data_IF_305761115482
#
_entry.id   IF_305761115482
#
_cell.length_a   1.000
_cell.length_b   1.000
_cell.length_c   1.000
_cell.angle_alpha   90.00
_cell.angle_beta   90.00
_cell.angle_gamma   90.00
#
_symmetry.space_group_name_H-M   'P 1'
#
loop_
_entity.id
_entity.type
_entity.pdbx_description
1 polymer ?
#
# COMPACT_ATOMS: atom_id res chain seq x y z
N UNK A 1 9.41 -15.58 -10.49
CA UNK A 1 9.36 -14.23 -9.47
C UNK A 1 8.49 -13.79 -10.27
N UNK A 2 7.09 -12.57 -9.72
CA UNK A 2 6.61 -11.67 -10.03
C UNK A 2 7.34 -10.44 -10.41
N UNK A 3 8.25 -10.45 -10.25
CA UNK A 3 9.20 -9.10 -11.24
C UNK A 3 9.41 -9.51 -12.53
N UNK A 4 9.75 -10.09 -13.37
CA UNK A 4 9.88 -10.82 -14.73
C UNK A 4 8.99 -10.78 -14.91
N UNK A 5 7.00 -10.88 -14.66
CA UNK A 5 6.21 -11.21 -15.60
C UNK A 5 6.00 -9.76 -15.74
N UNK A 6 5.81 -8.57 -14.53
CA UNK A 6 5.59 -7.02 -14.22
C UNK A 6 6.38 -6.83 -15.56
N UNK A 7 7.52 -6.74 -15.62
CA UNK A 7 8.92 -6.07 -16.74
C UNK A 7 8.47 -6.60 -18.08
N UNK A 8 8.15 -7.51 -17.92
CA UNK A 8 7.26 -8.34 -19.45
C UNK A 8 6.09 -7.46 -20.01
N UNK A 9 5.20 -7.45 -19.18
CA UNK A 9 3.96 -6.62 -19.02
C UNK A 9 4.33 -4.88 -19.67
N UNK A 10 4.98 -4.37 -18.58
CA UNK A 10 5.54 -2.73 -19.44
C UNK A 10 6.14 -3.34 -20.76
N UNK A 11 7.14 -3.91 -21.18
CA UNK A 11 7.62 -3.53 -22.48
C UNK A 11 6.88 -3.77 -23.75
N UNK A 12 5.50 -4.92 -23.35
CA UNK A 12 4.81 -5.04 -24.20
C UNK A 12 3.48 -3.66 -24.26
N UNK A 13 3.04 -3.32 -23.24
CA UNK A 13 2.23 -2.15 -23.09
C UNK A 13 1.97 -0.31 -22.93
N UNK A 14 3.62 -0.12 -22.93
CA UNK A 14 4.23 0.80 -22.92
C UNK A 14 3.64 1.79 -21.40
N UNK A 15 3.38 1.38 -20.37
CA UNK A 15 3.23 1.93 -19.43
C UNK A 15 3.66 2.57 -18.70
N UNK A 16 3.00 3.90 -18.18
CA UNK A 16 3.67 5.07 -17.89
C UNK A 16 4.57 4.93 -16.26
N UNK A 17 3.66 4.04 -15.73
CA UNK A 17 4.42 3.85 -13.77
C UNK A 17 3.46 2.72 -13.54
N UNK A 18 3.98 2.02 -12.51
CA UNK A 18 3.58 1.04 -12.00
C UNK A 18 3.31 1.31 -10.61
N UNK A 19 2.71 0.42 -9.83
CA UNK A 19 1.70 0.60 -8.44
C UNK A 19 1.88 -0.62 -8.33
N UNK A 20 3.07 -1.12 -6.36
CA UNK A 20 2.62 -2.45 -6.12
C UNK A 20 1.82 -2.41 -4.91
N UNK A 21 0.84 -3.52 -5.28
CA UNK A 21 -0.41 -3.77 -4.51
C UNK A 21 -0.04 -5.47 -4.34
N UNK A 22 -0.21 -5.45 -2.93
CA UNK A 22 -0.09 -7.17 -3.16
C UNK A 22 -0.90 -7.77 -2.31
N UNK A 23 -1.42 -8.24 -3.05
CA UNK A 23 -3.17 -9.12 -2.22
C UNK A 23 -3.10 -10.48 -1.95
N UNK A 24 -2.21 -11.46 -2.52
CA UNK A 24 -2.01 -12.91 -1.95
C UNK A 24 -0.54 -13.14 -1.71
N UNK A 25 -0.21 -13.76 -0.86
CA UNK A 25 1.28 -14.42 -0.53
C UNK A 25 1.26 -15.33 -1.46
N UNK A 26 2.43 -15.24 -1.80
CA UNK A 26 3.35 -16.27 -2.81
C UNK A 26 2.92 -16.33 -4.25
N UNK A 27 1.55 -16.30 -4.66
CA UNK A 27 1.25 -16.37 -6.17
C UNK A 27 -0.23 -16.26 -6.03
N UNK A 28 -0.90 -15.77 -7.01
CA UNK A 28 -2.42 -15.48 -7.38
C UNK A 28 -2.84 -16.22 -7.46
N UNK A 29 -2.09 -17.69 -8.04
CA UNK A 29 -2.88 -19.09 -8.24
C UNK A 29 -2.94 -19.97 -7.18
N UNK A 30 -3.88 -19.96 -6.22
CA UNK A 30 -3.96 -20.30 -4.73
C UNK A 30 -2.85 -20.29 -3.87
N UNK A 31 -2.75 -18.94 -3.75
CA UNK A 31 -1.79 -18.24 -2.74
C UNK A 31 -3.37 -18.06 -1.61
N UNK A 32 -2.83 -17.12 -0.32
CA UNK A 32 -3.36 -16.70 0.38
C UNK A 32 -3.60 -14.95 0.34
N UNK A 33 -5.25 -14.87 -0.04
CA UNK A 33 -5.53 -14.01 0.37
C UNK A 33 -5.37 -13.11 0.95
N UNK A 34 -4.55 -12.10 1.30
CA UNK A 34 -4.42 -11.03 2.39
C UNK A 34 -5.05 -10.77 3.29
N UNK A 35 -6.39 -10.45 2.67
CA UNK A 35 -8.01 -9.67 3.45
C UNK A 35 -8.36 -10.84 4.00
N UNK A 36 -8.23 -11.95 4.32
CA UNK A 36 -8.69 -13.58 4.31
C UNK A 36 -8.51 -13.41 6.50
N UNK A 37 -7.25 -12.19 6.51
CA UNK A 37 -7.46 -12.39 8.19
C UNK A 37 -6.37 -13.44 8.56
N UNK A 38 -5.53 -12.75 9.38
CA UNK A 38 -4.29 -13.55 10.44
C UNK A 38 -3.93 -13.15 11.38
N UNK A 39 -3.72 -13.94 12.62
CA UNK A 39 -2.80 -13.64 13.67
C UNK A 39 -1.65 -14.77 13.65
N UNK A 40 -0.98 -14.86 12.31
CA UNK A 40 0.23 -15.76 12.84
C UNK A 40 0.93 -14.40 12.04
N UNK A 41 2.06 -14.11 13.29
CA UNK A 41 3.36 -13.42 12.76
C UNK A 41 4.10 -13.71 11.46
N UNK A 42 4.31 -15.02 10.93
CA UNK A 42 4.98 -15.61 9.81
C UNK A 42 4.56 -15.10 8.94
N UNK A 43 2.90 -15.03 8.75
CA UNK A 43 2.18 -14.69 7.41
C UNK A 43 2.25 -13.23 7.13
N UNK A 44 2.35 -12.44 8.36
CA UNK A 44 2.60 -10.80 8.22
C UNK A 44 4.13 -10.36 7.61
N UNK A 45 4.98 -11.27 8.84
CA UNK A 45 6.32 -11.31 7.95
C UNK A 45 6.39 -10.95 6.42
N UNK A 46 5.87 -12.28 6.45
CA UNK A 46 6.17 -12.49 4.83
C UNK A 46 5.69 -11.43 3.83
N UNK A 47 3.96 -11.21 4.29
CA UNK A 47 3.69 -10.21 3.38
C UNK A 47 4.60 -8.63 3.43
N UNK A 48 5.00 -8.80 4.64
CA UNK A 48 6.15 -7.17 4.50
C UNK A 48 7.49 -7.65 3.44
N UNK A 49 8.05 -8.79 4.06
CA UNK A 49 9.02 -9.19 2.64
C UNK A 49 8.82 -8.81 1.55
N UNK A 50 7.72 -9.63 1.34
CA UNK A 50 7.56 -9.68 -0.46
C UNK A 50 6.97 -8.07 -1.23
N UNK A 51 6.33 -7.45 -0.07
CA UNK A 51 6.26 -5.60 -0.60
C UNK A 51 7.69 -5.31 -0.65
N UNK A 52 8.57 -5.41 0.68
CA UNK A 52 10.05 -4.47 0.63
C UNK A 52 10.74 -5.41 -1.24
N UNK A 53 10.45 -6.58 -1.08
CA UNK A 53 11.29 -7.69 -2.09
C UNK A 53 10.78 -6.78 -3.49
N UNK A 54 9.60 -6.07 -3.77
CA UNK A 54 8.76 -5.78 -4.69
C UNK A 54 9.29 -4.48 -5.03
N UNK A 55 9.52 -3.36 -3.70
CA UNK A 55 9.72 -1.81 -3.54
C UNK A 55 11.18 -1.57 -4.27
N UNK A 56 11.98 -3.02 -3.40
CA UNK A 56 13.21 -2.41 -4.27
C UNK A 56 14.07 -3.00 -5.27
N UNK A 57 12.76 -3.11 -6.54
CA UNK A 57 12.91 -2.92 -7.59
C UNK A 57 13.13 -2.11 -8.47
N UNK A 58 12.59 -0.76 -7.65
CA UNK A 58 13.06 0.54 -8.14
C UNK A 58 11.47 0.60 -9.12
N UNK A 59 11.03 -0.12 -9.48
CA UNK A 59 9.85 -0.14 -10.46
C UNK A 59 8.08 0.62 -10.25
N UNK A 60 8.34 0.80 -8.67
CA UNK A 60 7.27 1.20 -8.50
C UNK A 60 7.07 2.31 -7.76
N UNK A 61 6.17 3.17 -8.42
CA UNK A 61 6.14 4.96 -7.96
C UNK A 61 5.40 5.09 -6.22
N UNK A 62 4.57 4.05 -5.96
CA UNK A 62 4.23 4.12 -4.93
C UNK A 62 3.77 2.55 -4.40
N UNK A 63 2.83 2.06 -2.91
CA UNK A 63 2.44 0.94 -2.29
C UNK A 63 0.60 1.55 -2.56
N UNK A 64 0.18 0.94 -2.97
CA UNK A 64 -1.58 0.83 -2.63
C UNK A 64 -1.65 -0.11 -1.59
N UNK A 65 -2.73 0.81 -1.03
CA UNK A 65 -3.04 0.08 0.04
C UNK A 65 -1.82 -1.28 1.09
N UNK A 66 -1.10 -0.14 1.71
CA UNK A 66 -0.15 -0.41 2.10
C UNK A 66 -0.50 -1.89 3.34
N UNK A 67 -1.53 -1.65 3.94
CA UNK A 67 -2.26 -2.02 5.24
C UNK A 67 -3.26 -3.19 4.61
N UNK A 68 -3.40 -3.56 3.41
CA UNK A 68 -5.02 -4.76 3.35
C UNK A 68 -4.14 -5.71 3.80
N UNK A 69 -3.25 -6.42 4.65
CA UNK A 69 -3.00 -7.32 4.99
C UNK A 69 -4.13 -7.15 5.89
N UNK A 70 -5.09 -8.28 6.36
CA UNK A 70 -6.06 -7.89 7.75
C UNK A 70 -5.05 -8.86 9.00
N UNK A 71 -4.61 -7.91 9.29
CA UNK A 71 -4.14 -8.95 11.08
C UNK A 71 -4.74 -8.64 12.29
N UNK A 72 -5.20 -9.56 12.30
CA UNK A 72 -6.27 -10.17 13.69
C UNK A 72 -5.26 -9.90 15.17
N UNK A 73 -4.51 -9.50 15.19
CA UNK A 73 -3.35 -9.62 16.49
C UNK A 73 -2.78 -8.17 16.77
N UNK A 74 -2.55 -7.80 17.58
CA UNK A 74 -2.26 -6.49 18.42
C UNK A 74 -0.98 -6.54 18.96
N UNK A 75 -0.29 -7.78 18.76
CA UNK A 75 0.98 -7.68 19.40
C UNK A 75 2.33 -7.27 19.10
N UNK A 76 3.19 -6.95 19.45
CA UNK A 76 4.16 -5.89 19.46
C UNK A 76 4.45 -6.30 17.87
N UNK A 77 4.97 -7.39 17.59
CA UNK A 77 5.38 -7.64 16.46
C UNK A 77 4.33 -7.64 14.90
N UNK A 78 3.18 -7.16 15.49
CA UNK A 78 2.63 -6.37 14.42
C UNK A 78 3.26 -4.82 13.98
N UNK A 79 3.43 -4.18 15.25
CA UNK A 79 4.33 -2.81 15.16
C UNK A 79 5.99 -2.74 14.44
N UNK A 80 6.35 -3.84 14.65
CA UNK A 80 8.10 -4.16 14.27
C UNK A 80 8.04 -4.29 12.62
N UNK A 81 6.85 -5.35 12.49
CA UNK A 81 6.50 -6.02 11.00
C UNK A 81 6.61 -4.26 10.09
N UNK A 82 5.65 -3.72 10.58
CA UNK A 82 4.82 -2.90 9.76
C UNK A 82 6.27 -1.37 10.13
N UNK A 83 6.33 -1.62 10.81
CA UNK A 83 7.64 -0.58 10.93
C UNK A 83 8.82 -0.34 10.15
N UNK A 84 9.15 -2.13 9.98
CA UNK A 84 10.33 -2.19 8.91
C UNK A 84 9.72 -2.22 7.73
N UNK A 85 8.21 -2.09 6.96
CA UNK A 85 7.91 -2.16 5.63
C UNK A 85 7.54 -0.19 5.52
N UNK A 86 7.70 0.10 6.52
CA UNK A 86 7.35 2.29 6.79
C UNK A 86 8.83 2.63 6.39
N UNK A 87 9.39 2.14 7.19
CA UNK A 87 11.05 2.62 7.11
C UNK A 87 11.76 2.22 5.58
N UNK A 88 11.37 1.38 4.85
CA UNK A 88 11.70 0.49 3.47
C UNK A 88 11.32 1.59 2.92
N UNK A 89 10.35 1.66 2.82
CA UNK A 89 9.45 2.42 1.83
C UNK A 89 9.90 3.94 1.91
N UNK A 90 10.36 4.51 3.55
CA UNK A 90 10.82 5.80 3.29
C UNK A 90 12.69 6.00 2.88
N UNK A 91 13.22 4.56 3.61
CA UNK A 91 14.76 4.77 2.77
C UNK A 91 14.39 4.88 0.84
N UNK A 92 13.34 4.33 0.16
CA UNK A 92 13.47 4.44 -1.31
C UNK A 92 12.41 6.05 -1.31
N UNK A 93 12.08 6.60 -1.29
CA UNK A 93 11.04 7.69 -1.24
C UNK A 93 9.88 7.08 -2.18
N UNK A 94 9.24 6.17 -1.50
CA UNK A 94 8.25 5.28 -1.82
C UNK A 94 6.77 5.82 -1.12
N UNK A 95 6.13 6.55 -1.28
CA UNK A 95 4.90 6.93 -0.55
C UNK A 95 3.55 5.93 -0.65
N UNK A 96 3.16 5.79 0.80
CA UNK A 96 1.96 5.29 0.83
C UNK A 96 1.01 5.83 0.27
N UNK A 97 -0.15 4.28 -0.13
CA UNK A 97 -1.33 5.51 -0.10
C UNK A 97 -2.56 4.85 1.27
N UNK A 98 -3.17 6.45 1.00
CA UNK A 98 -4.33 6.46 1.93
C UNK A 98 -5.35 6.22 0.60
N UNK A 99 -5.66 4.31 1.24
CA UNK A 99 -6.94 4.21 -0.28
C UNK A 99 -8.46 4.66 0.25
N UNK A 100 -8.61 5.59 -0.60
CA UNK A 100 -10.83 5.56 -0.64
C UNK A 100 -11.32 4.72 -0.34
N UNK A 101 -11.14 3.48 -1.59
CA UNK A 101 -12.03 2.50 -1.94
C UNK A 101 -12.34 1.77 -0.14
N UNK A 102 -11.65 1.95 0.41
CA UNK A 102 -11.08 1.05 1.64
C UNK A 102 -12.31 1.97 2.55
N UNK A 103 -11.97 3.03 2.81
CA UNK A 103 -12.78 4.01 3.98
C UNK A 103 -13.79 3.73 3.12
N UNK A 104 -14.47 4.18 1.90
CA UNK A 104 -16.17 4.13 1.76
C UNK A 104 -16.52 3.00 2.00
N UNK A 105 -15.76 2.04 1.51
CA UNK A 105 -16.14 0.22 2.01
C UNK A 105 -16.22 0.00 3.27
N UNK A 106 -15.85 1.16 4.24
CA UNK A 106 -15.53 0.28 5.70
C UNK A 106 -14.65 -0.79 5.97
N UNK A 107 -13.78 -0.66 5.17
CA UNK A 107 -12.55 -2.11 5.08
C UNK A 107 -11.74 -2.03 6.49
N UNK A 108 -11.25 -2.59 6.51
CA UNK A 108 -9.77 -2.41 7.61
C UNK A 108 -8.76 -1.79 7.03
N UNK A 109 -8.74 -1.41 5.88
CA UNK A 109 -7.90 -0.66 5.81
C UNK A 109 -8.41 0.53 4.79
N UNK A 110 -7.79 1.87 4.74
CA UNK A 110 -6.49 2.45 5.44
C UNK A 110 -7.05 2.45 6.90
N UNK A 111 -6.35 1.59 8.27
CA UNK A 111 -6.35 1.33 9.43
C UNK A 111 -5.47 2.73 10.16
N UNK A 112 -6.10 3.29 10.98
CA UNK A 112 -4.94 4.28 12.27
C UNK A 112 -3.72 3.42 12.92
N UNK A 113 -4.15 2.21 12.94
CA UNK A 113 -3.01 1.50 13.46
C UNK A 113 -1.89 1.22 12.40
N UNK A 114 -2.07 1.25 11.55
CA UNK A 114 -0.73 0.96 10.46
C UNK A 114 -0.04 3.27 9.88
N UNK A 115 -1.04 3.70 9.98
CA UNK A 115 -0.79 4.97 9.56
C UNK A 115 -0.07 5.79 10.92
N UNK A 116 -0.47 5.56 12.19
CA UNK A 116 0.11 5.61 13.09
C UNK A 116 1.52 5.72 13.30
N UNK A 117 2.27 4.11 12.42
CA UNK A 117 3.43 4.04 12.09
C UNK A 117 4.17 4.70 11.39
N UNK A 118 3.37 5.14 10.11
CA UNK A 118 3.91 5.50 9.13
C UNK A 118 4.04 7.12 9.25
N UNK A 119 3.40 7.85 10.51
CA UNK A 119 3.63 9.03 10.63
C UNK A 119 4.60 9.01 11.52
N UNK A 120 4.75 8.35 12.46
CA UNK A 120 5.71 8.07 13.54
C UNK A 120 7.56 8.13 12.68
N UNK A 121 7.14 7.00 11.50
CA UNK A 121 8.72 6.78 11.18
C UNK A 121 8.46 8.15 9.82
N UNK A 122 7.68 8.90 9.51
CA UNK A 122 8.02 10.00 8.42
C UNK A 122 7.83 9.80 7.26
N UNK A 123 7.05 8.90 7.32
CA UNK A 123 6.53 8.77 5.39
C UNK A 123 5.68 9.59 4.81
N UNK A 124 6.36 9.77 3.63
CA UNK A 124 5.69 10.49 2.44
C UNK A 124 4.02 9.34 2.59
N UNK A 125 2.84 10.26 1.98
CA UNK A 125 1.64 9.46 1.66
C UNK A 125 0.74 10.39 0.91
N UNK A 126 0.32 9.54 -0.37
CA UNK A 126 -0.77 10.00 -1.36
C UNK A 126 -1.90 9.37 -1.17
N UNK A 127 -2.94 9.89 -1.62
CA UNK A 127 -4.17 9.89 -1.60
C UNK A 127 -4.85 9.08 -2.99
N UNK A 128 -4.94 7.43 -3.26
CA UNK A 128 -5.36 6.61 -3.85
C UNK A 128 -6.93 6.85 -4.43
N UNK A 129 -7.42 6.47 -5.47
CA UNK A 129 -9.18 6.07 -5.57
C UNK A 129 -9.11 4.85 -5.42
N UNK A 130 -8.28 4.08 -6.43
CA UNK A 130 -8.80 2.79 -6.42
C UNK A 130 -10.05 2.58 -7.05
N UNK A 131 -10.06 2.80 -7.59
CA UNK A 131 -11.90 2.99 -8.63
C UNK A 131 -11.90 2.17 -9.41
N UNK A 132 -13.59 1.29 -8.86
CA UNK A 132 -13.81 0.29 -9.99
C UNK A 132 -14.79 0.40 -10.56
N UNK A 133 -14.84 2.16 -10.51
CA UNK A 133 -16.39 2.63 -11.56
C UNK A 133 -16.19 4.04 -11.90
N UNK A 134 -16.59 4.59 -12.82
CA UNK A 134 -16.39 6.02 -13.24
C UNK A 134 -16.95 7.08 -12.01
N UNK A 135 -17.36 6.47 -11.43
CA UNK A 135 -18.81 7.88 -10.54
C UNK A 135 -17.47 7.79 -9.11
N UNK A 136 -17.05 6.76 -9.21
CA UNK A 136 -15.87 7.19 -7.70
C UNK A 136 -14.48 8.11 -8.30
N UNK A 137 -14.37 8.05 -9.01
CA UNK A 137 -13.67 9.54 -9.71
C UNK A 137 -13.76 10.90 -8.84
N UNK A 138 -15.40 10.92 -9.33
CA UNK A 138 -16.05 12.33 -9.00
C UNK A 138 -16.60 12.43 -7.90
N UNK A 139 -16.01 11.24 -6.68
CA UNK A 139 -16.97 11.53 -5.13
C UNK A 139 -15.96 12.72 -4.32
N UNK A 140 -16.51 13.44 -4.66
CA UNK A 140 -15.46 14.42 -3.49
C UNK A 140 -15.78 14.44 -1.80
N UNK A 141 -16.54 13.38 -1.37
CA UNK A 141 -16.91 13.27 -0.55
C UNK A 141 -15.58 12.16 0.18
N UNK A 142 -15.54 11.21 -0.95
CA UNK A 142 -14.37 10.11 -0.45
C UNK A 142 -13.03 10.72 -0.46
N UNK A 143 -13.04 11.84 -1.30
CA UNK A 143 -11.81 12.38 -1.05
C UNK A 143 -11.53 13.42 0.10
N UNK A 144 -12.69 14.46 0.82
CA UNK A 144 -12.86 14.96 1.76
C UNK A 144 -12.46 13.86 2.89
N UNK A 145 -13.15 12.79 2.91
CA UNK A 145 -12.37 11.76 3.81
C UNK A 145 -11.55 11.08 4.16
N UNK A 146 -10.51 11.00 3.24
CA UNK A 146 -9.34 10.50 2.87
C UNK A 146 -8.42 11.87 3.80
N UNK A 147 -8.93 12.72 3.36
CA UNK A 147 -7.77 14.20 3.66
C UNK A 147 -8.23 14.18 4.90
N UNK A 148 -8.98 14.12 6.06
CA UNK A 148 -9.60 14.24 6.96
C UNK A 148 -8.78 13.29 7.96
N UNK A 149 -9.48 11.84 7.26
CA UNK A 149 -8.34 10.44 7.87
C UNK A 149 -6.94 11.15 8.15
N UNK A 150 -6.21 11.55 6.88
CA UNK A 150 -4.83 12.36 7.26
C UNK A 150 -4.45 13.01 8.24
N UNK A 151 -5.42 14.45 7.96
CA UNK A 151 -4.87 15.14 9.66
C UNK A 151 -5.03 14.75 10.65
N UNK A 152 -6.47 13.58 10.69
CA UNK A 152 -6.45 13.45 12.04
C UNK A 152 -4.75 12.41 12.89
N UNK A 153 -4.11 12.35 11.74
CA UNK A 153 -2.73 11.67 12.18
C UNK A 153 -1.42 12.51 11.84
N UNK A 154 -1.61 13.29 11.43
CA UNK A 154 -0.71 14.87 11.38
C UNK A 154 -0.14 14.10 10.26
N UNK A 155 -0.66 13.39 9.31
CA UNK A 155 0.24 13.26 8.22
C UNK A 155 -0.52 14.42 6.63
N UNK A 156 0.10 15.11 5.88
CA UNK A 156 -0.01 15.95 4.95
C UNK A 156 -0.12 14.78 3.39
N UNK A 157 -1.07 14.66 2.59
CA UNK A 157 -0.82 13.94 1.44
C UNK A 157 -0.07 14.95 0.36
N UNK A 158 0.96 14.02 -0.36
CA UNK A 158 1.58 14.47 -1.87
C UNK A 158 0.26 15.23 -2.48
N UNK A 159 0.73 16.57 -3.26
CA UNK A 159 -0.25 16.92 -3.90
C UNK A 159 0.40 16.20 -5.36
N UNK A 160 1.30 16.10 -5.49
CA UNK A 160 1.85 15.12 -7.03
C UNK A 160 2.52 14.72 -6.51
N UNK A 161 2.88 13.80 -7.42
CA UNK A 161 3.77 12.00 -7.34
C UNK A 161 4.77 12.22 -8.26
N UNK A 162 5.81 12.21 -7.85
CA UNK A 162 7.20 11.96 -8.55
C UNK A 162 7.22 10.41 -8.99
N UNK A 163 6.78 10.24 -10.49
CA UNK A 163 6.74 8.67 -11.48
C UNK A 163 8.19 8.54 -11.65
N UNK A 164 8.62 7.22 -10.78
CA UNK A 164 9.45 6.90 -11.68
C UNK A 164 9.18 6.03 -12.37
N UNK A 165 10.43 6.78 -13.78
CA UNK A 165 10.77 6.58 -15.26
C UNK A 165 11.14 4.96 -15.09
N UNK A 166 10.46 4.12 -15.60
CA UNK A 166 10.96 3.11 -16.04
C UNK A 166 11.98 2.60 -17.33
N UNK A 167 13.14 2.79 -16.67
CA UNK A 167 14.45 2.55 -17.35
C UNK A 167 14.35 1.28 -18.37
#
# INVERSE_FOLDING_TARGET
>A
GLVGSEMCIRDRHNVDYMIMGQHFLENEDGGYYVGSGSSDRKMLKKYVDEVIEGINTGCFSYIAHPDVFLCLSDADWYYTENERLCEAAKALGIPLEINMLGLMGRRHYPSERFFKIAAKVGNDVIIGCDAHSPDMLLNTEMQKNAYDFAASLGLKPLEELNLKQIK
#
